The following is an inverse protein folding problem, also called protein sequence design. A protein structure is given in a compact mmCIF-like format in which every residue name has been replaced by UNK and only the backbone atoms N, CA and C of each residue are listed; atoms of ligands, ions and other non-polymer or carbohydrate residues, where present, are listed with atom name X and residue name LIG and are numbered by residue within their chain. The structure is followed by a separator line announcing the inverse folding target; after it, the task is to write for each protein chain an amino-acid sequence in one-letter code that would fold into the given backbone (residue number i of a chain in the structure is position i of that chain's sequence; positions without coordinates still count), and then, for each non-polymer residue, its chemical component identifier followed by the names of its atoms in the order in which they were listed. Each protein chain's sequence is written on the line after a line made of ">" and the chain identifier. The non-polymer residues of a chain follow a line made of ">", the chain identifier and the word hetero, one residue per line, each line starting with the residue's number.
data_IF_355637463539
#
_entry.id   IF_355637463539
#
_cell.length_a   1.000
_cell.length_b   1.000
_cell.length_c   1.000
_cell.angle_alpha   90.00
_cell.angle_beta   90.00
_cell.angle_gamma   90.00
#
_symmetry.space_group_name_H-M   'P 1'
#
loop_
_entity.id
_entity.type
_entity.pdbx_description
1 polymer ?
#
# COMPACT_ATOMS: atom_id res chain seq x y z
N UNK A 1 -12.18 7.28 -0.86
CA UNK A 1 -11.18 7.83 0.36
C UNK A 1 -9.62 7.72 -0.39
N UNK A 2 -8.95 8.71 0.10
CA UNK A 2 -7.89 9.17 -0.61
C UNK A 2 -6.74 8.04 -0.08
N UNK A 3 -6.06 8.22 -1.45
CA UNK A 3 -4.46 7.19 -1.74
C UNK A 3 -4.00 6.57 -0.29
N UNK A 4 -3.24 7.66 0.37
CA UNK A 4 -2.77 7.42 1.66
C UNK A 4 -3.43 6.37 2.81
N UNK A 5 -4.96 6.91 2.55
CA UNK A 5 -5.63 6.08 3.74
C UNK A 5 -5.60 4.50 3.33
N UNK A 6 -5.75 4.36 1.97
CA UNK A 6 -6.25 3.26 0.82
C UNK A 6 -4.88 2.32 1.70
N UNK A 7 -3.65 2.87 1.26
CA UNK A 7 -2.35 1.93 1.52
C UNK A 7 -2.17 1.81 3.16
N UNK A 8 -2.77 2.80 4.29
CA UNK A 8 -2.52 2.09 5.49
C UNK A 8 -3.60 1.21 5.91
N UNK A 9 -4.86 1.40 4.86
CA UNK A 9 -6.00 0.13 5.30
C UNK A 9 -6.03 -1.53 4.58
N UNK A 10 -4.71 -1.26 3.54
CA UNK A 10 -3.80 -2.07 3.49
C UNK A 10 -3.47 -3.06 4.34
N UNK A 11 -2.38 -2.21 4.59
CA UNK A 11 -1.41 -2.55 5.46
C UNK A 11 -2.11 -2.90 6.98
N UNK A 12 -3.29 -2.57 7.84
CA UNK A 12 -3.75 -2.80 8.60
C UNK A 12 -4.35 -4.35 8.33
N UNK A 13 -5.23 -4.76 7.15
CA UNK A 13 -5.47 -5.89 6.76
C UNK A 13 -4.76 -6.64 6.98
N UNK A 14 -3.67 -6.51 6.03
CA UNK A 14 -2.26 -7.77 6.50
C UNK A 14 -2.05 -7.46 8.57
N UNK A 15 -2.39 -6.96 8.74
CA UNK A 15 -1.61 -7.23 10.69
C UNK A 15 -0.37 -6.77 10.29
N UNK A 16 0.45 -6.05 9.86
CA UNK A 16 1.57 -5.42 9.28
C UNK A 16 1.89 -4.05 9.96
N UNK A 17 2.77 -3.95 10.46
CA UNK A 17 3.74 -2.70 10.97
C UNK A 17 4.28 -2.10 9.64
N UNK A 18 4.43 -1.20 9.59
CA UNK A 18 4.84 -0.39 8.53
C UNK A 18 6.60 -0.53 8.39
N UNK A 19 7.14 -1.32 9.27
CA UNK A 19 8.27 -1.55 9.16
C UNK A 19 8.17 -3.32 8.33
N UNK A 20 7.51 -4.12 8.66
CA UNK A 20 7.20 -5.38 7.81
C UNK A 20 6.62 -5.23 6.36
N UNK A 21 5.56 -4.17 6.37
CA UNK A 21 5.29 -3.75 4.89
C UNK A 21 6.36 -2.95 4.06
N UNK A 22 7.17 -2.50 4.85
CA UNK A 22 8.18 -1.50 3.86
C UNK A 22 8.95 -2.97 2.99
N UNK A 23 9.27 -3.92 4.49
CA UNK A 23 9.50 -5.56 3.81
C UNK A 23 9.19 -5.80 2.98
N UNK A 24 8.19 -6.19 2.80
CA UNK A 24 7.18 -6.59 1.69
C UNK A 24 7.06 -5.77 0.52
N UNK A 25 7.05 -4.63 0.41
CA UNK A 25 7.14 -3.51 -0.70
C UNK A 25 8.54 -3.28 -1.35
N UNK A 26 9.65 -4.06 -0.59
CA UNK A 26 11.20 -3.42 -0.94
C UNK A 26 11.45 -2.28 -1.41
N UNK A 27 10.55 -1.56 0.23
CA UNK A 27 11.10 0.02 0.23
C UNK A 27 11.81 0.04 1.70
N UNK A 28 12.09 1.86 2.32
CA UNK A 28 12.63 1.91 3.24
C UNK A 28 11.36 2.04 4.07
N UNK A 29 10.96 1.76 4.87
CA UNK A 29 10.09 2.26 6.17
C UNK A 29 9.66 3.92 6.01
N UNK A 30 10.80 4.79 5.98
CA UNK A 30 10.86 5.89 6.11
C UNK A 30 9.99 6.59 4.36
N UNK A 31 10.05 5.67 3.04
CA UNK A 31 8.75 5.37 2.17
C UNK A 31 7.61 5.20 2.56
N UNK A 32 7.27 4.52 3.49
CA UNK A 32 6.21 4.07 3.36
C UNK A 32 5.22 4.88 4.44
N UNK A 33 6.47 5.61 5.53
CA UNK A 33 5.71 6.77 7.15
C UNK A 33 5.42 7.69 5.92
N UNK A 34 6.13 8.16 4.71
CA UNK A 34 5.93 9.24 3.72
C UNK A 34 4.32 9.30 2.72
N UNK A 35 4.39 7.86 2.65
CA UNK A 35 3.14 7.41 1.68
C UNK A 35 1.76 7.75 3.29
N UNK A 36 1.92 6.90 3.69
CA UNK A 36 0.90 6.71 4.85
C UNK A 36 0.38 8.31 5.58
N UNK A 37 1.29 9.11 5.23
CA UNK A 37 1.65 10.62 6.10
C UNK A 37 1.22 11.68 5.05
N UNK A 38 0.83 11.37 3.92
CA UNK A 38 0.64 12.32 2.32
C UNK A 38 1.94 12.94 2.25
N UNK A 39 3.25 12.93 2.87
CA UNK A 39 4.85 13.20 2.06
C UNK A 39 4.88 12.93 1.16
N UNK A 40 4.92 12.19 0.19
CA UNK A 40 4.81 11.08 -0.99
C UNK A 40 3.85 10.42 -1.49
N UNK A 41 3.84 10.48 -2.77
CA UNK A 41 2.41 9.50 -3.71
C UNK A 41 3.69 8.16 -3.82
N UNK A 42 3.31 6.61 -3.67
CA UNK A 42 4.07 5.64 -4.44
C UNK A 42 4.34 6.49 -6.10
N UNK A 43 5.15 5.77 -6.88
CA UNK A 43 5.34 5.79 -8.41
C UNK A 43 4.52 4.33 -9.01
N UNK A 44 4.83 4.66 -10.13
CA UNK A 44 4.00 3.67 -11.10
C UNK A 44 4.62 2.18 -10.65
N UNK A 45 5.16 2.03 -10.28
CA UNK A 45 6.62 0.65 -10.29
C UNK A 45 5.86 0.25 -8.18
N UNK A 46 5.60 1.07 -7.20
CA UNK A 46 5.18 0.92 -6.10
C UNK A 46 3.54 0.97 -6.83
N UNK A 47 3.09 1.54 -6.82
CA UNK A 47 1.56 0.90 -7.18
C UNK A 47 1.05 -0.52 -7.52
N UNK A 48 2.00 -0.67 -8.97
CA UNK A 48 1.76 -2.18 -9.35
C UNK A 48 2.18 -3.35 -8.17
N UNK A 49 3.52 -2.93 -7.44
CA UNK A 49 3.73 -3.76 -6.46
C UNK A 49 2.83 -4.03 -5.54
N UNK A 50 1.64 -3.06 -4.81
CA UNK A 50 1.37 -2.88 -4.15
C UNK A 50 -0.02 -3.33 -4.65
N UNK A 51 -0.58 -3.15 -5.64
CA UNK A 51 -1.56 -4.65 -6.15
C UNK A 51 -1.53 -5.65 -6.38
N UNK A 52 -0.53 -5.78 -6.58
CA UNK A 52 0.04 -7.59 -6.80
C UNK A 52 0.05 -8.22 -5.22
N UNK A 53 0.68 -6.92 -4.18
CA UNK A 53 0.73 -7.69 -3.04
C UNK A 53 -0.50 -7.87 -2.04
N UNK A 54 -1.38 -7.17 -2.66
CA UNK A 54 -3.12 -7.33 -2.39
C UNK A 54 -3.78 -8.17 -2.99
N UNK A 55 -3.23 -8.93 -3.92
CA UNK A 55 -4.20 -9.81 -4.78
C UNK A 55 -3.06 -11.29 -4.10
N UNK A 56 -2.14 -11.01 -4.21
CA UNK A 56 -0.64 -12.09 -3.13
C UNK A 56 -1.59 -12.24 -1.82
N UNK A 57 -2.12 -11.87 -0.63
CA UNK A 57 -2.59 -11.74 0.30
C UNK A 57 -4.12 -11.32 0.64
N UNK A 58 -4.64 -11.80 -0.44
CA UNK A 58 -6.25 -12.04 -0.90
C UNK A 58 -6.65 -11.12 0.04
N UNK A 59 -6.57 -9.65 -0.09
CA UNK A 59 -6.65 -8.53 0.87
C UNK A 59 -8.38 -8.24 -0.09
N UNK A 60 -9.20 -7.53 0.58
CA UNK A 60 -10.32 -7.32 0.28
C UNK A 60 -10.85 -6.89 -1.03
N UNK A 61 -11.58 -7.62 -1.89
CA UNK A 61 -11.77 -6.93 -3.45
C UNK A 61 -12.20 -5.29 -3.35
N UNK A 62 -13.12 -5.03 -2.64
CA UNK A 62 -13.14 -3.80 -2.65
C UNK A 62 -12.75 -3.12 -2.42
N UNK A 63 -11.14 -3.05 -1.64
CA UNK A 63 -10.05 -2.21 -1.58
C UNK A 63 -8.75 -2.54 -2.96
N UNK A 64 -9.10 -3.62 -3.28
CA UNK A 64 -8.22 -3.88 -4.63
C UNK A 64 -9.03 -2.79 -5.61
N UNK A 65 -10.50 -3.01 -5.71
CA UNK A 65 -11.02 -2.20 -6.96
C UNK A 65 -10.79 -0.59 -6.48
N UNK A 66 -10.81 -0.11 -4.98
CA UNK A 66 -10.58 1.24 -4.80
C UNK A 66 -8.99 1.67 -5.64
N UNK A 67 -8.43 1.09 -5.00
CA UNK A 67 -6.56 0.64 -5.60
C UNK A 67 -6.31 1.23 -6.83
N UNK A 68 -7.08 0.30 -7.95
CA UNK A 68 -7.53 0.27 -9.37
C UNK A 68 -7.94 1.75 -10.01
N UNK A 69 -8.65 2.27 -9.34
CA UNK A 69 -8.55 3.88 -9.67
C UNK A 69 -7.50 4.83 -9.58
N UNK A 70 -6.05 4.69 -9.03
CA UNK A 70 -4.82 5.30 -8.75
C UNK A 70 -4.40 4.84 -9.57
N UNK A 71 -4.45 3.86 -10.80
CA UNK A 71 -3.05 3.04 -11.29
C UNK A 71 -2.22 4.59 -12.84
#
# INVERSE_FOLDING_TARGET
>A
MELHELIKKVRFQMQMTQSEFATAMHVSFSTINRWENQKAVPNKIARILLLKLCEEKKIDPLLIREFKEYQ
#
